data_IF_595198195181
#
_entry.id   IF_595198195181
#
_cell.length_a   1.000
_cell.length_b   1.000
_cell.length_c   1.000
_cell.angle_alpha   90.00
_cell.angle_beta   90.00
_cell.angle_gamma   90.00
#
_symmetry.space_group_name_H-M   'P 1'
#
loop_
_entity.id
_entity.type
_entity.pdbx_description
1 polymer ?
#
# COMPACT_ATOMS: atom_id res chain seq x y z
N UNK A 1 -13.56 -78.32 23.73
CA UNK A 1 -12.49 -77.81 24.39
C UNK A 1 -12.51 -76.44 23.90
N UNK A 2 -12.92 -75.78 24.80
CA UNK A 2 -12.94 -75.37 26.13
C UNK A 2 -11.83 -74.60 26.35
N UNK A 3 -11.21 -73.71 27.60
CA UNK A 3 -10.06 -73.10 28.10
C UNK A 3 -9.30 -72.10 27.43
N UNK A 4 -8.41 -71.41 27.72
CA UNK A 4 -8.46 -70.57 28.84
C UNK A 4 -7.64 -69.36 28.63
N UNK A 5 -8.41 -68.56 29.80
CA UNK A 5 -8.15 -67.12 30.34
C UNK A 5 -6.71 -67.27 30.96
N UNK A 6 -6.00 -66.13 30.81
CA UNK A 6 -4.79 -65.71 32.08
C UNK A 6 -3.44 -64.63 31.08
N UNK A 7 -2.84 -64.08 31.10
CA UNK A 7 -3.30 -63.10 32.48
C UNK A 7 -2.84 -61.11 32.26
N UNK A 8 -3.47 -60.82 33.01
CA UNK A 8 -2.91 -59.27 32.61
C UNK A 8 -2.01 -59.29 33.95
N UNK A 9 -0.64 -58.63 33.71
CA UNK A 9 0.17 -58.64 34.97
C UNK A 9 0.70 -56.91 34.62
N UNK A 10 0.62 -56.40 35.54
CA UNK A 10 1.06 -55.08 36.11
C UNK A 10 1.92 -54.44 35.54
N UNK A 11 1.48 -53.21 34.69
CA UNK A 11 2.99 -51.79 34.31
C UNK A 11 2.70 -51.34 36.04
N UNK A 12 4.04 -51.35 37.10
CA UNK A 12 4.19 -50.62 37.79
C UNK A 12 4.59 -49.16 37.65
N UNK A 13 4.29 -47.70 37.98
CA UNK A 13 4.62 -46.81 37.79
C UNK A 13 6.20 -46.35 37.88
N UNK A 14 6.56 -46.41 37.05
CA UNK A 14 8.30 -46.31 37.60
C UNK A 14 8.28 -45.27 38.46
N UNK A 15 8.84 -45.10 39.91
CA UNK A 15 9.08 -44.92 40.65
C UNK A 15 10.64 -44.16 40.14
N UNK A 16 10.80 -43.24 39.62
CA UNK A 16 12.13 -42.43 39.26
C UNK A 16 13.32 -42.55 40.30
N UNK A 17 14.07 -43.42 40.34
CA UNK A 17 15.41 -43.58 41.10
C UNK A 17 15.93 -42.25 41.89
N UNK A 18 16.21 -42.20 43.03
CA UNK A 18 16.10 -40.50 43.57
C UNK A 18 17.68 -39.63 42.86
N UNK A 19 18.59 -40.84 42.42
CA UNK A 19 19.53 -40.10 41.48
C UNK A 19 18.95 -39.51 40.56
N UNK A 20 18.15 -39.91 39.30
CA UNK A 20 17.85 -39.31 38.34
C UNK A 20 17.36 -37.74 38.66
N UNK A 21 16.88 -37.58 40.07
CA UNK A 21 15.85 -36.61 40.51
C UNK A 21 16.93 -35.51 40.93
N UNK A 22 17.81 -35.93 41.55
CA UNK A 22 18.90 -35.69 41.62
C UNK A 22 19.90 -34.55 40.47
N UNK A 23 20.17 -35.36 39.50
CA UNK A 23 21.22 -35.33 38.31
C UNK A 23 20.08 -34.34 37.23
N UNK A 24 18.78 -34.27 37.60
CA UNK A 24 17.43 -33.57 36.62
C UNK A 24 17.22 -32.07 37.39
N UNK A 25 17.86 -32.02 38.77
CA UNK A 25 17.49 -30.44 39.37
C UNK A 25 18.87 -30.21 39.03
N UNK A 26 20.05 -30.90 39.16
CA UNK A 26 21.75 -30.27 39.20
C UNK A 26 21.56 -29.54 37.59
N UNK A 27 20.76 -29.90 36.41
CA UNK A 27 20.96 -29.82 35.24
C UNK A 27 19.98 -28.85 34.82
N UNK A 28 18.81 -28.61 35.94
CA UNK A 28 17.73 -27.55 35.78
C UNK A 28 18.91 -26.32 36.50
N UNK A 29 19.31 -26.26 37.55
CA UNK A 29 20.13 -25.00 37.93
C UNK A 29 21.02 -24.85 37.39
N UNK A 30 22.05 -25.50 36.31
CA UNK A 30 23.19 -25.54 35.64
C UNK A 30 22.47 -24.37 34.17
N UNK A 31 21.55 -25.10 33.30
CA UNK A 31 20.84 -24.18 32.77
C UNK A 31 20.10 -23.09 33.27
N UNK A 32 19.12 -23.11 34.17
CA UNK A 32 19.12 -21.46 34.96
C UNK A 32 20.37 -20.22 35.04
N UNK A 33 21.43 -20.85 35.58
CA UNK A 33 22.38 -20.09 35.54
C UNK A 33 22.82 -19.53 34.43
N UNK A 34 23.18 -20.40 33.70
CA UNK A 34 24.05 -20.16 31.91
C UNK A 34 22.82 -19.44 31.36
N UNK A 35 21.70 -19.49 31.47
CA UNK A 35 20.74 -18.36 31.07
C UNK A 35 20.90 -17.35 31.61
N UNK A 36 20.99 -17.11 32.96
CA UNK A 36 21.26 -15.55 33.97
C UNK A 36 22.29 -14.96 33.47
N UNK A 37 23.10 -15.47 33.12
CA UNK A 37 24.69 -14.67 32.79
C UNK A 37 24.46 -14.28 31.34
N UNK A 38 23.76 -15.34 30.64
CA UNK A 38 23.58 -14.70 29.54
C UNK A 38 23.02 -13.60 29.23
N UNK A 39 21.73 -13.28 29.62
CA UNK A 39 20.77 -12.07 29.89
C UNK A 39 21.65 -11.02 30.68
N UNK A 40 22.32 -11.59 31.70
CA UNK A 40 23.67 -9.89 32.08
C UNK A 40 24.24 -9.29 30.76
N UNK A 41 24.87 -10.49 30.49
CA UNK A 41 25.74 -9.77 29.33
C UNK A 41 25.29 -9.28 28.32
N UNK A 42 23.80 -9.78 27.89
CA UNK A 42 23.09 -8.74 26.67
C UNK A 42 22.93 -7.64 27.02
N UNK A 43 22.63 -7.32 28.28
CA UNK A 43 21.73 -6.44 28.82
C UNK A 43 23.17 -5.19 29.31
N UNK A 44 24.36 -5.42 29.64
CA UNK A 44 25.42 -4.97 29.64
C UNK A 44 26.21 -4.33 28.47
N UNK A 45 25.94 -5.33 27.51
CA UNK A 45 26.26 -4.74 25.72
C UNK A 45 25.12 -4.19 25.36
N UNK A 46 24.36 -4.23 25.22
CA UNK A 46 23.11 -3.62 24.29
C UNK A 46 22.48 -2.43 24.64
N UNK A 47 22.34 -2.35 26.24
CA UNK A 47 21.32 -1.25 26.98
C UNK A 47 22.22 0.06 26.55
N UNK A 48 23.69 0.19 26.46
CA UNK A 48 24.28 1.50 26.31
C UNK A 48 24.29 2.13 24.92
N UNK A 49 23.45 1.52 24.06
CA UNK A 49 23.46 1.94 22.71
C UNK A 49 21.75 2.49 22.40
N UNK A 50 21.32 2.15 23.08
CA UNK A 50 19.40 2.39 23.20
C UNK A 50 19.29 3.76 23.50
N UNK A 51 20.38 4.39 24.69
CA UNK A 51 19.49 5.73 25.60
C UNK A 51 20.07 7.03 24.71
N UNK A 52 20.65 6.80 23.06
CA UNK A 52 20.96 8.19 22.88
C UNK A 52 19.78 8.75 22.23
N UNK A 53 18.72 7.94 22.01
CA UNK A 53 17.72 8.30 21.06
C UNK A 53 16.28 8.92 22.04
N UNK A 54 15.94 9.06 23.37
CA UNK A 54 15.48 9.34 24.63
C UNK A 54 15.46 10.17 24.78
N UNK A 55 16.88 11.31 24.86
CA UNK A 55 17.05 12.74 25.37
C UNK A 55 16.57 13.73 24.48
N UNK A 56 16.21 13.27 23.33
CA UNK A 56 15.38 14.37 22.14
C UNK A 56 13.96 14.77 22.33
N UNK A 57 13.33 13.17 22.61
CA UNK A 57 12.17 13.66 23.25
C UNK A 57 11.87 14.03 24.48
N UNK A 58 12.63 14.16 25.54
CA UNK A 58 12.39 14.81 26.74
C UNK A 58 12.99 16.68 26.53
N UNK A 59 13.67 16.73 25.29
CA UNK A 59 13.94 18.44 24.82
C UNK A 59 12.64 18.98 24.14
N UNK A 60 11.81 18.32 24.12
CA UNK A 60 10.91 18.89 23.22
C UNK A 60 9.95 19.42 24.05
N UNK A 61 10.13 20.69 24.06
CA UNK A 61 9.51 21.85 24.71
C UNK A 61 7.85 21.89 24.66
N UNK A 62 7.37 21.64 25.36
CA UNK A 62 5.78 21.64 25.67
C UNK A 62 4.95 23.07 24.89
N UNK A 63 4.09 22.66 23.80
CA UNK A 63 3.08 23.67 24.04
C UNK A 63 2.72 25.10 24.28
N UNK A 64 3.13 26.34 23.62
CA UNK A 64 2.59 27.43 23.84
C UNK A 64 1.19 27.60 23.44
N UNK A 65 0.07 27.62 24.20
CA UNK A 65 -0.75 28.70 24.17
C UNK A 65 -0.67 30.03 24.36
N UNK A 66 -1.08 30.85 23.39
CA UNK A 66 -1.29 32.41 23.44
C UNK A 66 -2.07 33.42 24.21
N UNK A 67 -1.51 33.89 25.10
CA UNK A 67 -2.29 34.62 25.67
C UNK A 67 -2.10 36.08 24.69
N UNK A 68 -3.12 36.89 25.02
CA UNK A 68 -3.28 37.97 24.16
C UNK A 68 -2.30 39.24 23.72
N UNK A 69 -1.90 39.45 22.71
CA UNK A 69 -1.60 40.67 21.70
C UNK A 69 -0.35 40.94 22.17
N UNK A 70 0.46 41.32 21.11
CA UNK A 70 1.43 42.09 20.66
C UNK A 70 1.87 42.05 18.79
N UNK A 71 1.68 42.75 18.55
CA UNK A 71 2.06 42.87 16.59
C UNK A 71 3.35 43.08 16.30
N UNK A 72 4.26 42.35 16.04
CA UNK A 72 5.63 42.87 15.09
C UNK A 72 5.45 42.16 14.28
N UNK A 73 5.55 42.79 13.28
CA UNK A 73 5.59 42.80 11.57
C UNK A 73 6.99 42.53 11.38
N UNK A 74 7.44 41.26 11.22
CA UNK A 74 8.40 40.58 10.34
C UNK A 74 8.66 39.55 10.14
N UNK A 75 7.46 38.73 9.52
CA UNK A 75 7.93 37.18 8.90
C UNK A 75 6.69 37.43 6.95
N UNK A 76 7.34 38.03 6.41
CA UNK A 76 6.65 38.16 5.11
C UNK A 76 7.86 37.59 4.11
N UNK A 77 7.98 36.24 4.23
CA UNK A 77 8.01 35.59 2.74
C UNK A 77 8.38 34.55 2.48
N UNK A 78 7.98 33.30 3.31
CA UNK A 78 7.92 31.94 3.04
C UNK A 78 6.63 31.74 3.24
N UNK A 79 5.82 32.26 2.63
CA UNK A 79 4.95 31.42 1.90
C UNK A 79 4.68 31.17 1.07
N UNK A 80 5.14 30.05 -0.06
CA UNK A 80 5.07 29.86 -1.37
C UNK A 80 3.52 29.72 -1.38
N UNK A 81 2.94 30.73 -2.43
CA UNK A 81 1.39 30.68 -2.60
C UNK A 81 0.92 29.67 -3.24
N UNK A 82 -0.10 28.87 -3.02
CA UNK A 82 -0.53 27.48 -3.86
C UNK A 82 -0.87 28.15 -5.82
N UNK A 83 0.43 27.65 -6.06
CA UNK A 83 0.51 28.20 -7.76
C UNK A 83 -0.60 27.64 -8.11
N UNK A 84 -1.65 28.39 -8.43
CA UNK A 84 -2.49 28.03 -9.36
C UNK A 84 -2.64 27.03 -10.63
N UNK A 85 -1.97 25.91 -10.25
CA UNK A 85 -1.61 24.63 -11.37
C UNK A 85 -3.24 24.66 -12.05
N UNK A 86 -2.81 24.85 -13.43
CA UNK A 86 -3.70 24.59 -14.23
C UNK A 86 -3.97 23.23 -14.35
N UNK A 87 -3.91 22.17 -13.29
CA UNK A 87 -3.73 20.94 -13.46
C UNK A 87 -5.52 20.86 -12.95
N UNK A 88 -5.89 19.35 -13.21
CA UNK A 88 -7.05 18.94 -13.07
C UNK A 88 -7.07 18.07 -11.36
N UNK A 89 -8.48 18.49 -10.49
CA UNK A 89 -7.88 17.91 -9.13
C UNK A 89 -7.36 16.90 -9.30
N UNK A 90 -6.34 16.65 -8.31
CA UNK A 90 -5.15 15.72 -7.82
C UNK A 90 -6.54 14.75 -6.62
N UNK A 91 -6.39 13.88 -6.55
CA UNK A 91 -7.75 12.81 -5.71
C UNK A 91 -6.32 11.87 -5.24
N UNK A 92 -6.21 11.66 -3.76
CA UNK A 92 -5.55 10.43 -3.60
C UNK A 92 -6.98 9.83 -2.46
N UNK A 93 -6.51 8.30 -1.89
CA UNK A 93 -7.38 7.06 -1.60
C UNK A 93 -6.14 6.12 -1.00
N UNK A 94 -6.96 5.53 -0.57
CA UNK A 94 -6.61 4.05 0.32
C UNK A 94 -7.49 3.31 -0.37
N UNK A 95 -6.87 1.86 -0.76
CA UNK A 95 -7.56 0.56 -1.65
C UNK A 95 -7.46 -0.23 -0.62
N UNK A 96 -8.55 -1.03 -0.31
CA UNK A 96 -8.28 -2.25 0.84
C UNK A 96 -8.21 -3.43 -0.11
N UNK A 97 -7.65 -3.90 -0.24
CA UNK A 97 -6.94 -5.22 -1.00
C UNK A 97 -5.98 -5.66 0.14
N UNK A 98 -6.36 -6.28 1.26
CA UNK A 98 -5.65 -6.92 1.99
C UNK A 98 -6.14 -8.58 1.79
N UNK A 99 -7.22 -8.91 1.35
CA UNK A 99 -7.42 -10.23 0.75
C UNK A 99 -6.36 -10.51 -0.11
N UNK A 100 -5.65 -11.88 0.11
CA UNK A 100 -5.07 -12.86 -0.43
C UNK A 100 -5.26 -13.75 -1.60
N UNK A 101 -7.18 -13.84 -1.98
CA UNK A 101 -8.24 -14.35 -3.16
C UNK A 101 -8.81 -12.91 -3.88
N UNK A 102 -9.64 -12.39 -3.36
CA UNK A 102 -10.43 -11.23 -4.12
C UNK A 102 -9.42 -10.32 -4.53
N UNK A 103 -10.33 -10.02 -5.89
CA UNK A 103 -9.67 -8.84 -6.08
C UNK A 103 -10.76 -7.63 -5.66
N UNK A 104 -9.77 -6.42 -5.12
CA UNK A 104 -10.43 -5.33 -5.08
C UNK A 104 -10.74 -4.53 -5.97
N UNK A 105 -11.72 -4.35 -6.53
CA UNK A 105 -11.95 -3.46 -7.95
C UNK A 105 -12.22 -1.61 -7.86
N UNK A 106 -11.79 -1.14 -8.55
CA UNK A 106 -11.28 0.37 -8.82
C UNK A 106 -11.85 0.79 -9.86
N UNK A 107 -12.84 2.22 -10.07
CA UNK A 107 -13.35 2.70 -11.08
C UNK A 107 -12.47 4.40 -10.97
N UNK A 108 -11.68 5.22 -11.67
CA UNK A 108 -11.66 6.33 -11.73
C UNK A 108 -12.76 6.92 -11.65
N UNK A 109 -13.26 6.91 -13.06
CA UNK A 109 -14.80 8.10 -12.82
C UNK A 109 -15.69 8.42 -11.76
N UNK A 110 -15.88 6.90 -10.94
CA UNK A 110 -16.75 7.34 -9.60
C UNK A 110 -15.49 7.44 -8.74
N UNK A 111 -14.09 7.37 -8.73
CA UNK A 111 -13.31 7.44 -7.80
C UNK A 111 -13.22 6.83 -6.13
N UNK A 112 -13.84 5.73 -6.66
CA UNK A 112 -14.02 5.02 -5.26
C UNK A 112 -13.83 3.33 -5.54
N UNK A 113 -13.28 2.68 -4.86
CA UNK A 113 -13.66 1.31 -4.48
C UNK A 113 -15.16 0.40 -4.95
N UNK A 114 -15.42 -0.41 -5.79
CA UNK A 114 -16.41 -0.76 -6.83
C UNK A 114 -16.48 -2.33 -6.52
N UNK A 115 -17.92 -2.78 -6.11
CA UNK A 115 -18.29 -4.05 -6.34
C UNK A 115 -18.78 -4.32 -7.54
N UNK A 116 -18.19 -5.28 -8.35
CA UNK A 116 -18.84 -5.85 -9.41
C UNK A 116 -19.10 -7.32 -9.74
N UNK A 117 -20.20 -7.51 -10.67
CA UNK A 117 -21.06 -9.00 -10.61
C UNK A 117 -19.89 -10.11 -11.45
N UNK A 118 -19.56 -9.15 -12.54
CA UNK A 118 -18.80 -9.68 -13.30
C UNK A 118 -17.44 -8.92 -13.82
N UNK A 119 -16.19 -9.90 -14.04
CA UNK A 119 -15.29 -9.13 -14.14
C UNK A 119 -14.92 -8.31 -15.59
N UNK A 120 -15.87 -9.56 -16.55
CA UNK A 120 -15.80 -9.08 -18.05
C UNK A 120 -16.51 -7.72 -18.20
N UNK A 121 -17.32 -7.06 -17.52
CA UNK A 121 -18.16 -5.53 -17.53
C UNK A 121 -17.08 -4.71 -17.36
N UNK A 122 -17.19 -3.51 -17.88
CA UNK A 122 -15.88 -2.34 -18.06
C UNK A 122 -16.57 -1.32 -16.97
N UNK A 123 -17.12 -2.19 -15.77
CA UNK A 123 -17.44 -1.18 -14.63
C UNK A 123 -15.84 -0.60 -13.43
N UNK A 124 -15.20 -1.01 -14.01
CA UNK A 124 -14.04 -0.98 -12.91
C UNK A 124 -12.48 -0.61 -14.11
N UNK A 125 -11.58 -0.09 -13.68
CA UNK A 125 -10.18 0.44 -14.40
C UNK A 125 -9.23 -0.64 -14.13
N UNK A 126 -9.36 -0.72 -12.57
CA UNK A 126 -7.77 -1.35 -12.10
C UNK A 126 -8.56 -2.37 -10.87
N UNK A 127 -7.98 -3.25 -10.75
CA UNK A 127 -7.75 -4.24 -9.65
C UNK A 127 -7.07 -4.85 -8.48
N UNK A 128 -6.82 -4.77 -7.88
CA UNK A 128 -5.78 -4.94 -6.67
C UNK A 128 -5.96 -6.36 -5.91
N UNK A 129 -5.33 -6.95 -5.98
CA UNK A 129 -4.93 -8.11 -4.62
C UNK A 129 -3.75 -8.26 -4.57
N UNK A 130 -3.75 -7.69 -2.68
CA UNK A 130 -2.27 -7.73 -1.83
C UNK A 130 -1.35 -6.67 -2.72
N UNK A 131 -0.38 -7.05 -3.22
CA UNK A 131 0.72 -6.42 -4.15
C UNK A 131 0.52 -6.29 -5.71
N UNK A 132 -0.34 -6.95 -6.69
CA UNK A 132 -0.74 -7.19 -7.40
C UNK A 132 -1.62 -6.53 -7.77
N UNK A 133 -1.11 -5.87 -9.05
CA UNK A 133 -2.88 -4.49 -9.82
C UNK A 133 -2.45 -4.73 -11.09
N UNK A 134 -3.75 -4.93 -12.01
CA UNK A 134 -4.00 -5.77 -12.95
C UNK A 134 -4.71 -4.44 -13.34
N UNK A 135 -5.46 -4.21 -15.15
CA UNK A 135 -6.37 -3.14 -15.41
C UNK A 135 -7.00 -4.01 -16.24
N UNK A 136 -7.73 -3.40 -16.41
CA UNK A 136 -9.54 -3.91 -17.25
C UNK A 136 -9.38 -3.59 -18.68
N UNK A 137 -7.97 -4.66 -19.69
CA UNK A 137 -7.48 -4.37 -20.86
C UNK A 137 -6.54 -5.80 -21.05
N UNK A 138 -6.61 -5.99 -22.58
CA UNK A 138 -6.08 -7.15 -22.73
C UNK A 138 -6.37 -8.93 -21.98
N UNK A 139 -5.36 -9.18 -21.32
CA UNK A 139 -5.49 -10.94 -20.93
C UNK A 139 -6.64 -10.52 -19.57
N UNK A 140 -6.68 -9.73 -19.55
CA UNK A 140 -7.49 -9.70 -17.97
C UNK A 140 -9.52 -9.22 -18.69
N UNK A 141 -9.24 -8.60 -19.55
CA UNK A 141 -10.57 -8.50 -20.28
C UNK A 141 -10.86 -8.28 -21.73
N UNK A 142 -11.08 -8.40 -22.62
CA UNK A 142 -10.81 -8.43 -23.83
C UNK A 142 -12.05 -7.50 -24.65
N UNK A 143 -12.44 -7.09 -23.69
CA UNK A 143 -13.91 -5.94 -24.06
C UNK A 143 -13.51 -4.78 -23.53
N UNK A 144 -12.27 -4.67 -22.39
CA UNK A 144 -11.49 -3.34 -21.70
C UNK A 144 -10.73 -2.72 -22.75
N UNK A 145 -10.09 -1.50 -22.77
CA UNK A 145 -9.20 -0.82 -23.44
C UNK A 145 -8.41 -0.45 -22.83
N UNK A 146 -7.74 -1.15 -21.04
CA UNK A 146 -7.33 -0.56 -20.43
C UNK A 146 -5.57 -0.71 -20.84
N UNK A 147 -4.64 -0.01 -20.46
CA UNK A 147 -3.72 -0.37 -20.51
C UNK A 147 -2.52 0.66 -19.85
N UNK A 148 -0.90 0.76 -19.47
CA UNK A 148 -0.39 1.39 -18.85
C UNK A 148 0.81 2.21 -20.04
N UNK A 149 1.54 2.91 -19.22
CA UNK A 149 2.72 3.28 -19.68
C UNK A 149 3.40 4.25 -18.52
N UNK A 150 4.70 3.43 -18.15
CA UNK A 150 5.63 3.82 -17.35
C UNK A 150 6.41 4.89 -17.33
N UNK A 151 6.26 6.22 -16.75
CA UNK A 151 7.37 7.58 -17.10
C UNK A 151 8.35 7.81 -16.18
N UNK A 152 8.42 6.50 -14.98
CA UNK A 152 9.75 6.61 -14.62
C UNK A 152 9.06 7.43 -12.94
N UNK A 153 10.66 8.17 -12.73
CA UNK A 153 10.29 8.79 -11.80
C UNK A 153 10.60 10.20 -12.20
N UNK A 154 9.27 10.98 -12.00
CA UNK A 154 9.17 12.59 -13.10
C UNK A 154 8.87 13.04 -11.64
N UNK A 155 8.51 14.17 -12.50
CA UNK A 155 7.41 15.30 -11.00
C UNK A 155 6.36 14.92 -11.70
N UNK A 156 5.10 14.51 -10.64
CA UNK A 156 3.75 14.51 -10.59
C UNK A 156 2.68 15.28 -11.66
N UNK A 157 3.39 16.75 -10.85
CA UNK A 157 2.85 18.20 -11.41
C UNK A 157 3.03 18.22 -12.88
N UNK A 158 4.40 17.88 -12.97
CA UNK A 158 4.88 18.32 -14.41
C UNK A 158 4.03 17.31 -15.74
N UNK A 159 3.17 15.93 -15.35
CA UNK A 159 2.72 15.68 -16.28
C UNK A 159 1.33 16.53 -16.60
N UNK A 160 1.45 16.94 -17.74
CA UNK A 160 0.17 17.52 -17.90
C UNK A 160 -0.38 17.50 -19.31
N UNK A 161 0.15 16.29 -19.68
CA UNK A 161 -0.32 15.52 -20.63
C UNK A 161 -0.06 13.69 -20.79
N UNK A 162 -1.28 13.24 -21.68
CA UNK A 162 -0.76 11.95 -22.22
C UNK A 162 0.33 11.59 -23.02
N UNK A 163 1.54 11.24 -22.63
CA UNK A 163 2.55 10.94 -23.46
C UNK A 163 2.13 9.86 -25.18
N UNK A 164 2.65 10.80 -25.87
CA UNK A 164 2.47 9.03 -27.45
C UNK A 164 3.48 8.41 -27.65
N UNK A 165 2.93 7.12 -26.50
CA UNK A 165 3.76 6.33 -26.46
C UNK A 165 2.59 5.15 -26.65
N UNK A 166 3.04 3.80 -26.70
CA UNK A 166 2.20 2.65 -26.98
C UNK A 166 2.28 2.04 -25.82
N UNK A 167 0.32 1.87 -25.06
CA UNK A 167 0.17 1.23 -24.20
C UNK A 167 0.56 -0.26 -23.31
N UNK A 168 1.24 -0.44 -22.82
CA UNK A 168 1.31 -1.66 -22.49
C UNK A 168 0.41 -2.33 -21.80
N UNK A 169 -0.82 -3.38 -22.19
CA UNK A 169 -2.04 -4.08 -21.90
C UNK A 169 -1.20 -5.42 -20.68
N UNK A 170 -2.33 -5.98 -20.34
CA UNK A 170 -2.50 -7.05 -19.14
C UNK A 170 -1.58 -8.08 -20.00
N UNK A 171 -1.15 -9.36 -19.59
CA UNK A 171 -0.60 -10.32 -20.40
C UNK A 171 -0.79 -11.72 -19.61
N UNK A 172 -1.70 -12.51 -19.80
CA UNK A 172 -1.47 -13.87 -19.64
C UNK A 172 -0.11 -14.75 -19.34
N UNK A 173 0.06 -15.24 -18.18
CA UNK A 173 1.50 -16.25 -18.01
C UNK A 173 0.88 -17.58 -17.66
N UNK A 174 1.57 -18.26 -17.56
CA UNK A 174 1.46 -20.06 -17.00
C UNK A 174 0.13 -19.97 -16.05
N UNK A 175 0.32 -18.99 -15.05
CA UNK A 175 -0.45 -19.38 -13.81
C UNK A 175 -1.30 -18.40 -13.14
N UNK A 176 -0.81 -17.21 -14.11
CA UNK A 176 -1.75 -16.08 -13.45
C UNK A 176 -1.86 -14.76 -14.70
N UNK A 177 -2.75 -13.80 -14.66
CA UNK A 177 -2.33 -12.55 -15.76
C UNK A 177 -2.14 -11.71 -14.59
N UNK A 178 -1.13 -10.70 -15.92
CA UNK A 178 -0.26 -9.35 -15.24
C UNK A 178 0.05 -8.45 -15.93
N UNK A 179 0.16 -7.65 -15.40
CA UNK A 179 0.61 -6.19 -15.67
C UNK A 179 1.95 -6.30 -15.79
N UNK A 180 3.41 -6.48 -16.90
CA UNK A 180 4.48 -6.06 -16.79
C UNK A 180 4.77 -4.66 -16.29
N UNK A 181 4.29 -3.48 -16.64
CA UNK A 181 4.34 -2.51 -15.78
C UNK A 181 3.97 -2.53 -14.31
N UNK A 182 3.24 -2.74 -14.01
CA UNK A 182 3.08 -2.45 -12.34
C UNK A 182 3.26 -3.75 -11.35
N UNK A 183 3.31 -4.82 -12.41
CA UNK A 183 4.42 -5.89 -11.48
C UNK A 183 5.72 -5.35 -10.43
N UNK A 184 6.13 -4.29 -11.24
CA UNK A 184 7.36 -3.54 -10.34
C UNK A 184 7.22 -2.43 -9.85
N UNK A 185 5.38 -2.13 -9.51
CA UNK A 185 5.27 -0.95 -8.78
C UNK A 185 5.94 -0.68 -7.47
N UNK A 186 6.35 -1.57 -6.75
CA UNK A 186 7.36 -1.69 -5.17
C UNK A 186 8.43 -2.20 -5.29
N UNK A 187 9.49 -2.07 -4.89
CA UNK A 187 10.90 -3.01 -4.08
C UNK A 187 10.56 -3.73 -3.23
N UNK A 188 10.86 -4.56 -3.06
CA UNK A 188 11.03 -5.97 -2.46
C UNK A 188 12.34 -5.92 -1.20
N UNK A 189 12.70 -5.61 -0.43
CA UNK A 189 13.68 -5.87 0.65
C UNK A 189 13.58 -7.04 0.84
N UNK A 190 14.63 -8.12 1.05
CA UNK A 190 14.92 -8.96 1.45
C UNK A 190 15.18 -9.61 2.24
N UNK A 191 15.70 -8.53 3.55
CA UNK A 191 16.24 -8.71 4.66
C UNK A 191 15.07 -8.35 5.47
N UNK A 192 14.24 -7.68 5.37
CA UNK A 192 13.03 -6.60 6.06
C UNK A 192 11.96 -7.02 5.64
N UNK A 193 11.90 -8.07 5.09
CA UNK A 193 10.92 -8.01 4.06
C UNK A 193 9.45 -6.98 4.11
N UNK A 194 10.32 -5.67 3.77
CA UNK A 194 9.28 -4.65 3.64
C UNK A 194 9.24 -4.22 1.82
N UNK A 195 7.75 -4.18 1.52
CA UNK A 195 7.39 -3.51 0.35
C UNK A 195 7.73 -1.84 0.26
N UNK A 196 8.30 -1.37 -0.59
CA UNK A 196 9.03 -0.03 -0.76
C UNK A 196 7.79 0.20 -2.32
N UNK A 197 7.08 1.30 -1.99
CA UNK A 197 6.43 1.74 -3.47
C UNK A 197 7.75 2.59 -4.38
N UNK A 198 7.82 2.36 -5.63
CA UNK A 198 8.24 3.11 -6.56
C UNK A 198 8.09 4.54 -6.70
N UNK A 199 8.28 5.72 -6.98
CA UNK A 199 8.05 6.82 -7.24
C UNK A 199 7.00 7.37 -8.52
N UNK A 200 7.18 5.68 -9.32
CA UNK A 200 7.18 6.46 -11.18
C UNK A 200 5.92 6.73 -11.09
N UNK A 201 5.38 7.58 -12.04
CA UNK A 201 4.38 7.87 -12.02
C UNK A 201 3.86 7.00 -13.53
N UNK A 202 2.81 6.50 -13.93
CA UNK A 202 2.03 5.96 -14.47
C UNK A 202 1.12 7.01 -14.96
N UNK A 203 1.04 6.61 -16.67
CA UNK A 203 -0.51 7.15 -17.07
C UNK A 203 -1.01 6.14 -17.27
N UNK A 204 -2.42 6.03 -17.71
CA UNK A 204 -3.50 5.00 -17.60
C UNK A 204 -4.16 4.98 -18.49
N UNK A 205 -4.84 4.29 -19.06
CA UNK A 205 -5.81 4.43 -19.80
C UNK A 205 -6.94 3.62 -19.47
N UNK A 206 -8.05 4.07 -18.97
CA UNK A 206 -9.15 3.21 -18.48
C UNK A 206 -9.69 2.35 -19.23
N UNK A 207 -10.76 1.28 -19.06
CA UNK A 207 -11.95 0.80 -19.84
C UNK A 207 -12.65 0.98 -20.48
N UNK A 208 -12.87 1.98 -20.48
CA UNK A 208 -13.99 2.81 -21.61
C UNK A 208 -12.84 3.78 -22.55
N UNK A 209 -11.60 4.19 -22.02
CA UNK A 209 -10.77 4.74 -23.06
C UNK A 209 -10.10 6.08 -22.73
N UNK A 210 -10.39 6.36 -21.98
CA UNK A 210 -10.20 7.96 -21.16
C UNK A 210 -8.70 7.73 -20.54
N UNK A 211 -8.35 8.62 -19.64
CA UNK A 211 -6.76 8.83 -19.01
C UNK A 211 -6.76 8.86 -17.45
N UNK A 212 -5.91 8.40 -16.94
CA UNK A 212 -6.12 9.06 -15.63
C UNK A 212 -3.75 9.06 -15.08
N UNK A 213 -3.36 10.12 -14.43
CA UNK A 213 -2.05 9.80 -14.51
C UNK A 213 -2.13 9.13 -12.84
N UNK A 214 -1.00 8.46 -12.43
CA UNK A 214 -1.90 7.69 -11.14
C UNK A 214 -0.10 7.35 -10.43
N UNK A 215 0.51 7.95 -9.11
CA UNK A 215 1.14 6.89 -8.44
C UNK A 215 0.83 6.34 -7.22
N UNK A 216 1.48 5.39 -7.01
CA UNK A 216 1.14 4.81 -6.22
C UNK A 216 1.78 4.71 -5.12
N UNK A 217 1.88 5.45 -3.82
CA UNK A 217 2.31 5.75 -2.53
C UNK A 217 2.77 4.71 -1.55
N UNK A 218 2.19 3.81 -1.38
CA UNK A 218 2.19 2.63 0.11
C UNK A 218 1.30 2.08 0.05
N UNK A 219 1.79 0.85 0.16
CA UNK A 219 1.44 -0.43 0.72
C UNK A 219 0.49 -0.97 1.92
N UNK A 220 0.77 -0.19 2.57
CA UNK A 220 0.49 -0.24 3.97
C UNK A 220 -0.63 0.77 4.44
N UNK A 221 -1.56 -0.26 5.35
CA UNK A 221 -2.59 0.71 6.18
C UNK A 221 -2.14 1.46 7.41
N UNK A 222 -3.31 2.18 7.84
CA UNK A 222 -2.50 3.17 8.75
C UNK A 222 -2.25 2.63 10.32
N UNK A 223 -2.74 1.45 10.51
CA UNK A 223 -2.13 0.51 11.75
C UNK A 223 -0.82 -0.30 11.04
N UNK A 224 -0.46 -0.45 10.01
CA UNK A 224 0.77 -0.58 9.43
C UNK A 224 0.34 -2.00 9.19
N UNK A 225 -0.93 -2.51 8.98
CA UNK A 225 -1.44 -3.97 8.43
C UNK A 225 -0.66 -3.54 6.80
N UNK A 226 -0.47 -4.63 6.20
CA UNK A 226 -0.06 -4.66 4.47
C UNK A 226 -1.78 -5.39 3.51
N UNK A 227 -1.48 -4.86 2.59
CA UNK A 227 -2.42 -4.87 1.75
C UNK A 227 -3.68 -3.49 1.55
N UNK A 228 -3.26 -2.41 2.13
CA UNK A 228 -3.71 -0.83 1.77
C UNK A 228 -3.01 -0.58 0.75
N UNK A 229 -3.36 -0.25 -0.25
CA UNK A 229 -2.89 0.26 -1.56
C UNK A 229 -3.11 2.00 -1.12
N UNK A 230 -2.35 2.52 -1.18
CA UNK A 230 -2.44 4.50 -0.97
C UNK A 230 -1.86 4.70 -2.55
N UNK A 231 -2.67 5.62 -3.08
CA UNK A 231 -2.48 6.24 -4.41
C UNK A 231 -3.06 7.43 -4.40
N UNK A 232 -2.41 8.85 -5.45
CA UNK A 232 -2.88 9.57 -5.52
C UNK A 232 -2.81 9.59 -7.22
N UNK A 233 -4.07 10.12 -7.91
CA UNK A 233 -4.05 10.07 -9.22
C UNK A 233 -4.70 11.45 -9.99
N UNK A 234 -4.90 11.87 -11.16
CA UNK A 234 -5.07 12.93 -11.72
C UNK A 234 -6.66 11.83 -13.07
N UNK A 235 -7.65 12.33 -13.46
CA UNK A 235 -8.52 11.49 -13.86
C UNK A 235 -8.66 12.85 -15.19
N UNK A 236 -8.95 12.48 -16.29
CA UNK A 236 -9.86 13.16 -17.42
C UNK A 236 -11.02 12.75 -17.86
N UNK A 237 -11.78 13.18 -17.62
CA UNK A 237 -13.36 12.60 -17.68
C UNK A 237 -13.70 12.95 -19.00
N UNK A 238 -13.24 13.73 -20.04
CA UNK A 238 -13.67 14.22 -21.16
C UNK A 238 -12.83 13.13 -22.51
N UNK A 239 -12.14 12.13 -21.50
CA UNK A 239 -11.27 11.39 -22.55
C UNK A 239 -10.00 12.35 -23.27
N UNK A 240 -9.90 13.55 -23.36
CA UNK A 240 -8.27 14.20 -24.03
C UNK A 240 -7.78 13.43 -23.46
N UNK A 241 -6.61 13.90 -24.20
CA UNK A 241 -5.03 13.60 -23.68
C UNK A 241 -4.34 14.62 -22.64
N UNK A 242 -5.39 15.61 -21.97
CA UNK A 242 -5.01 16.69 -21.10
C UNK A 242 -5.48 16.47 -20.24
N UNK A 243 -4.29 16.45 -19.17
CA UNK A 243 -4.85 17.35 -17.77
C UNK A 243 -4.66 18.36 -17.24
N UNK A 244 -4.74 19.29 -18.04
CA UNK A 244 -5.15 20.77 -17.37
C UNK A 244 -6.56 20.49 -17.51
N UNK A 245 -7.13 21.81 -16.85
CA UNK A 245 -8.48 22.69 -16.88
C UNK A 245 -8.95 22.95 -17.78
N UNK A 246 -9.96 23.17 -18.51
CA UNK A 246 -10.25 23.74 -20.01
C UNK A 246 -10.41 25.01 -19.65
N UNK A 247 -9.85 26.03 -20.13
CA UNK A 247 -10.58 27.21 -20.18
C UNK A 247 -11.96 27.41 -20.25
N UNK A 248 -12.66 26.90 -20.12
CA UNK A 248 -14.21 27.18 -20.46
C UNK A 248 -15.00 27.66 -18.90
N UNK A 249 -14.86 29.09 -18.89
CA UNK A 249 -15.69 30.06 -18.73
C UNK A 249 -16.22 31.26 -19.90
N UNK A 250 -16.67 30.62 -20.69
CA UNK A 250 -17.62 31.04 -21.51
C UNK A 250 -19.36 30.19 -21.60
N UNK A 251 -19.83 29.89 -21.24
CA UNK A 251 -21.60 29.67 -21.87
C UNK A 251 -21.60 30.17 -22.55
N UNK A 252 -21.63 29.75 -24.18
CA UNK A 252 -22.27 30.69 -25.23
C UNK A 252 -23.62 30.19 -25.46
N UNK A 253 -24.69 31.00 -24.21
CA UNK A 253 -25.83 31.53 -24.57
C UNK A 253 -26.06 31.41 -25.95
N UNK A 254 -26.39 30.38 -26.83
CA UNK A 254 -27.22 30.34 -28.04
C UNK A 254 -28.75 30.72 -27.76
N UNK A 255 -28.83 32.21 -27.66
CA UNK A 255 -30.44 32.37 -27.78
C UNK A 255 -30.99 31.97 -28.82
N UNK A 256 -31.91 30.77 -28.77
CA UNK A 256 -32.74 30.74 -29.71
C UNK A 256 -34.11 31.29 -30.25
N UNK A 257 -33.47 31.74 -31.40
CA UNK A 257 -34.85 32.75 -32.05
C UNK A 257 -34.75 32.36 -33.20
N UNK A 258 -36.45 31.91 -33.49
CA UNK A 258 -37.42 31.44 -34.05
C UNK A 258 -38.46 30.99 -33.53
N UNK A 259 -39.74 31.52 -33.82
CA UNK A 259 -40.07 31.73 -35.30
C UNK A 259 -41.73 32.67 -35.21
N UNK A 260 -42.24 32.61 -36.10
CA UNK A 260 -42.90 33.61 -37.17
C UNK A 260 -44.34 34.45 -36.91
#
# INVERSE_FOLDING_TARGET
MSDSLDSFSGRDPHTLSPEIIKKKKLWRNLFIFNLCVSILLIGIFWVPLKFQQVNSFLAASSVNIPDKGEITQNEKNLRTAPQTSNLLATRSLVIDATSDEDWAYFDFSRGKQVKIMDASSLEWDLAFRRGRIISNGGASNKFGQAGLIDLGEVDFDAVESVPDRKFILDKSTRTDTVNPILENWYKYNYLTHKLTARRNIYVIRTADGKFSKTQFLSFYCADKNSGCIQMRYVYQHSGSKSFLKDDAGTVSLISTEASP
#
